data_IF_078747328706
#
_entry.id   IF_078747328706
#
_cell.length_a   1.000
_cell.length_b   1.000
_cell.length_c   1.000
_cell.angle_alpha   90.00
_cell.angle_beta   90.00
_cell.angle_gamma   90.00
#
_symmetry.space_group_name_H-M   'P 1'
#
loop_
_entity.id
_entity.type
_entity.pdbx_description
1 polymer ?
#
# COMPACT_ATOMS: atom_id res chain seq x y z
N UNK A 1 50.99 -4.90 3.33
CA UNK A 1 50.63 -3.42 2.99
C UNK A 1 50.91 -2.84 4.18
N UNK A 2 51.97 -2.08 3.93
CA UNK A 2 52.29 -1.31 5.06
C UNK A 2 51.53 0.24 5.14
N UNK A 3 50.52 0.21 6.17
CA UNK A 3 49.69 1.36 6.56
C UNK A 3 50.15 2.45 7.11
N UNK A 4 50.82 3.66 5.82
CA UNK A 4 51.09 4.77 6.03
C UNK A 4 50.08 5.55 6.87
N UNK A 5 50.35 5.43 8.10
CA UNK A 5 49.27 6.93 8.68
C UNK A 5 49.76 7.82 8.96
N UNK A 6 51.30 8.61 7.81
CA UNK A 6 51.90 9.73 7.69
C UNK A 6 51.92 9.84 6.22
N UNK A 7 51.60 11.29 6.00
CA UNK A 7 51.87 11.65 4.36
C UNK A 7 53.66 11.46 4.23
N UNK A 8 53.82 10.90 3.13
CA UNK A 8 55.23 10.84 3.01
C UNK A 8 55.98 12.13 2.04
N UNK A 9 55.34 12.59 1.79
CA UNK A 9 55.27 14.29 1.73
C UNK A 9 56.00 15.05 2.36
N UNK A 10 55.61 15.06 3.43
CA UNK A 10 55.63 15.94 4.50
C UNK A 10 57.01 15.28 5.60
N UNK A 11 57.93 14.39 5.21
CA UNK A 11 59.02 13.93 5.77
C UNK A 11 60.01 14.73 5.13
N UNK A 12 61.10 15.18 6.09
CA UNK A 12 62.43 15.42 5.80
C UNK A 12 63.69 14.54 5.59
N UNK A 13 63.96 14.85 4.48
CA UNK A 13 65.61 14.00 4.11
C UNK A 13 66.14 14.10 5.37
N UNK A 14 66.57 12.90 5.32
CA UNK A 14 68.42 12.47 6.50
C UNK A 14 68.78 13.57 5.60
N UNK A 15 69.76 13.86 6.76
CA UNK A 15 71.67 14.14 6.65
C UNK A 15 72.18 13.55 6.46
N UNK A 16 72.82 12.93 5.14
CA UNK A 16 73.66 11.33 4.88
C UNK A 16 74.85 12.41 4.91
N UNK A 17 75.27 13.35 6.02
CA UNK A 17 76.50 13.79 5.85
C UNK A 17 77.27 13.93 7.23
N UNK A 18 76.27 13.44 8.46
CA UNK A 18 76.34 13.11 9.97
C UNK A 18 76.89 11.63 9.92
N UNK A 19 77.64 11.61 10.74
CA UNK A 19 79.14 10.80 11.37
C UNK A 19 78.00 9.45 11.43
N UNK A 20 76.59 9.24 12.00
CA UNK A 20 75.87 8.25 11.84
C UNK A 20 75.78 7.81 10.69
N UNK A 21 75.66 8.01 9.63
CA UNK A 21 75.58 7.42 8.35
C UNK A 21 77.19 7.02 7.56
N UNK A 22 78.43 6.76 8.36
CA UNK A 22 79.51 6.98 8.17
C UNK A 22 79.91 5.51 7.69
N UNK A 23 78.98 4.47 8.07
CA UNK A 23 78.93 3.31 8.20
C UNK A 23 78.43 2.77 6.67
N UNK A 24 77.37 3.58 6.38
CA UNK A 24 76.18 2.96 4.98
C UNK A 24 77.20 3.78 4.14
N UNK A 25 77.76 4.64 4.30
CA UNK A 25 79.03 5.56 3.13
C UNK A 25 79.97 4.63 2.99
N UNK A 26 80.65 3.70 4.16
CA UNK A 26 81.88 2.75 3.56
C UNK A 26 82.04 1.89 2.62
N UNK A 27 80.63 1.14 2.53
CA UNK A 27 80.55 0.63 1.16
C UNK A 27 80.91 1.57 -0.65
N UNK A 28 80.20 2.48 -0.51
CA UNK A 28 80.56 3.41 -1.87
C UNK A 28 82.01 4.10 -2.16
N UNK A 29 82.64 4.42 -0.22
CA UNK A 29 84.21 4.44 -0.64
C UNK A 29 85.43 3.56 -0.89
N UNK A 30 84.26 1.96 -1.31
CA UNK A 30 85.55 1.05 -1.72
C UNK A 30 85.27 0.68 -3.41
N UNK A 31 84.51 1.94 -3.78
CA UNK A 31 84.39 1.93 -5.19
C UNK A 31 85.25 3.52 -5.93
N UNK A 32 85.93 3.91 -5.15
CA UNK A 32 86.79 5.35 -5.46
C UNK A 32 85.77 6.70 -5.83
N UNK A 33 84.74 6.78 -4.82
CA UNK A 33 83.64 7.55 -4.52
C UNK A 33 83.89 8.72 -3.45
N UNK A 34 83.81 9.76 -3.63
CA UNK A 34 83.99 10.36 -2.19
C UNK A 34 82.92 10.50 -1.52
N UNK A 35 82.88 11.12 -0.42
CA UNK A 35 82.01 10.70 0.64
C UNK A 35 80.63 11.94 0.53
N UNK A 36 80.97 12.96 -0.14
CA UNK A 36 80.25 13.90 -0.33
C UNK A 36 79.13 13.38 -1.75
N UNK A 37 79.78 12.88 -2.49
CA UNK A 37 79.04 12.17 -3.66
C UNK A 37 78.14 10.90 -3.12
N UNK A 38 78.58 10.26 -2.88
CA UNK A 38 77.63 9.24 -1.89
C UNK A 38 76.32 9.61 -1.14
N UNK A 39 76.76 10.81 -0.05
CA UNK A 39 76.06 11.49 0.34
C UNK A 39 74.32 11.95 -0.65
N UNK A 40 75.07 12.79 -1.88
CA UNK A 40 74.25 13.10 -2.72
C UNK A 40 73.40 12.19 -3.27
N UNK A 41 74.06 11.14 -3.80
CA UNK A 41 73.27 9.59 -4.31
C UNK A 41 72.14 9.41 -3.75
N UNK A 42 72.53 9.19 -2.14
CA UNK A 42 71.33 8.57 -1.23
C UNK A 42 70.33 9.96 -1.23
N UNK A 43 70.47 11.01 -0.96
CA UNK A 43 69.57 11.96 -0.92
C UNK A 43 68.87 11.90 -2.22
N UNK A 44 69.40 11.80 -3.16
CA UNK A 44 68.56 11.57 -4.69
C UNK A 44 67.84 10.23 -4.89
N UNK A 45 68.27 9.23 -4.29
CA UNK A 45 67.52 7.92 -4.61
C UNK A 45 66.30 7.93 -3.67
N UNK A 46 66.55 8.79 -2.06
CA UNK A 46 65.62 8.86 -0.85
C UNK A 46 64.34 9.84 -1.63
N UNK A 47 64.48 11.06 -2.18
CA UNK A 47 63.93 11.82 -2.92
C UNK A 47 62.79 11.16 -3.94
N UNK A 48 63.62 10.56 -4.33
CA UNK A 48 62.56 9.30 -5.72
C UNK A 48 62.21 8.47 -5.03
N UNK A 49 62.49 7.65 -3.66
CA UNK A 49 61.31 6.86 -3.77
C UNK A 49 60.18 8.08 -2.61
N UNK A 50 60.84 8.41 -1.63
CA UNK A 50 59.71 9.77 -0.98
C UNK A 50 58.35 9.86 -2.28
N UNK A 51 58.81 9.99 -3.83
CA UNK A 51 57.92 10.69 -4.56
C UNK A 51 56.62 9.25 -4.65
N UNK A 52 57.64 8.62 -5.55
CA UNK A 52 56.62 6.96 -5.35
C UNK A 52 56.41 6.79 -4.24
N UNK A 53 56.43 6.78 -2.98
CA UNK A 53 55.39 6.34 -1.77
C UNK A 53 54.48 7.96 -1.40
N UNK A 54 54.83 9.01 -1.98
CA UNK A 54 53.96 10.14 -1.93
C UNK A 54 52.49 9.83 -2.98
N UNK A 55 52.81 9.46 -4.34
CA UNK A 55 51.52 9.21 -5.35
C UNK A 55 51.28 8.33 -5.02
N UNK A 56 51.50 6.84 -4.00
CA UNK A 56 51.16 5.96 -3.87
C UNK A 56 49.81 5.78 -2.46
N UNK A 57 50.73 7.16 -1.90
CA UNK A 57 49.55 7.03 -0.78
C UNK A 57 48.84 8.41 -1.14
N UNK A 58 48.51 9.15 -1.99
CA UNK A 58 47.97 9.92 -2.61
C UNK A 58 46.82 9.81 -3.36
N UNK A 59 47.08 8.18 -4.09
CA UNK A 59 45.86 7.57 -4.48
C UNK A 59 44.97 6.34 -3.94
N UNK A 60 45.76 5.98 -2.80
CA UNK A 60 45.28 5.47 -1.55
C UNK A 60 43.99 6.09 -0.89
N UNK A 61 44.19 7.56 -0.50
CA UNK A 61 44.03 8.06 0.08
C UNK A 61 42.42 9.15 -0.61
N UNK A 62 42.68 9.41 -2.05
CA UNK A 62 41.72 9.47 -2.85
C UNK A 62 40.33 8.31 -2.84
N UNK A 63 41.08 6.87 -3.38
CA UNK A 63 40.04 5.80 -3.11
C UNK A 63 39.22 5.77 -1.91
N UNK A 64 39.86 5.99 -1.06
CA UNK A 64 39.04 5.81 0.56
C UNK A 64 38.63 7.27 0.75
N UNK A 65 38.89 8.34 0.36
CA UNK A 65 38.01 8.96 -0.08
C UNK A 65 36.25 9.05 -0.38
N UNK A 66 36.35 8.67 -2.20
CA UNK A 66 35.62 8.00 -3.00
C UNK A 66 34.43 7.02 -1.90
N UNK A 67 35.19 6.12 -1.83
CA UNK A 67 34.31 4.81 -1.14
C UNK A 67 33.65 5.38 0.04
N UNK A 68 34.23 6.28 1.12
CA UNK A 68 33.68 6.88 1.84
C UNK A 68 31.90 7.92 1.30
N UNK A 69 32.42 8.27 0.38
CA UNK A 69 31.52 8.97 -0.06
C UNK A 69 30.44 8.05 -0.57
N UNK A 70 30.38 7.30 -1.31
CA UNK A 70 29.54 6.58 -1.87
C UNK A 70 29.40 5.28 -1.01
N UNK A 71 29.71 5.63 0.34
CA UNK A 71 29.10 4.69 1.34
C UNK A 71 28.07 5.72 2.27
N UNK A 72 28.32 6.75 2.66
CA UNK A 72 27.20 8.04 3.01
C UNK A 72 26.34 8.12 1.98
N UNK A 73 26.17 8.27 0.56
CA UNK A 73 25.39 8.33 -0.32
C UNK A 73 24.40 6.62 -0.19
N UNK A 74 25.11 5.73 -0.23
CA UNK A 74 24.30 4.55 -0.06
C UNK A 74 23.35 4.32 1.26
N UNK A 75 24.13 4.88 2.45
CA UNK A 75 23.13 5.11 3.71
C UNK A 75 22.38 5.92 3.41
N UNK A 76 22.31 7.55 2.68
CA UNK A 76 21.20 7.94 2.69
C UNK A 76 20.01 7.63 1.62
N UNK A 77 20.32 7.26 0.65
CA UNK A 77 19.32 6.61 0.00
C UNK A 77 18.81 5.40 0.87
N UNK A 78 19.60 4.41 1.06
CA UNK A 78 18.55 3.80 2.21
C UNK A 78 17.58 3.73 3.14
N UNK A 79 18.05 5.40 3.60
CA UNK A 79 17.13 5.71 5.09
C UNK A 79 16.15 6.80 4.38
N UNK A 80 16.52 7.13 3.23
CA UNK A 80 15.44 7.64 2.14
C UNK A 80 14.18 7.22 1.98
N UNK A 81 14.82 6.02 1.41
CA UNK A 81 13.84 5.00 0.59
C UNK A 81 13.32 4.24 2.05
N UNK A 82 13.47 4.07 3.08
CA UNK A 82 12.67 3.57 4.21
C UNK A 82 11.50 5.07 4.75
N UNK A 83 12.38 5.79 4.72
CA UNK A 83 11.33 7.14 5.31
C UNK A 83 10.26 6.90 4.05
N UNK A 84 10.86 7.23 2.75
CA UNK A 84 9.40 6.82 1.86
C UNK A 84 8.15 5.72 1.83
N UNK A 85 8.91 4.58 1.95
CA UNK A 85 7.94 3.34 2.45
C UNK A 85 7.32 3.64 3.79
N UNK A 86 7.88 4.18 4.99
CA UNK A 86 6.98 3.89 6.36
C UNK A 86 5.91 5.20 5.84
N UNK A 87 6.25 6.19 5.10
CA UNK A 87 5.72 7.66 4.74
C UNK A 87 3.96 7.00 4.13
N UNK A 88 4.41 6.15 3.08
CA UNK A 88 3.27 5.61 2.54
C UNK A 88 2.78 4.46 3.21
N UNK A 89 3.08 3.67 4.05
CA UNK A 89 2.59 2.38 4.98
C UNK A 89 2.00 3.64 5.99
N UNK A 90 2.27 4.52 6.31
CA UNK A 90 1.29 5.33 7.00
C UNK A 90 -0.04 6.18 6.50
N UNK A 91 0.09 6.17 5.11
CA UNK A 91 -1.26 6.66 4.62
C UNK A 91 -1.81 5.39 4.74
N UNK A 92 -1.24 4.61 4.24
CA UNK A 92 -1.81 3.16 3.88
C UNK A 92 -2.88 2.67 5.14
N UNK A 93 -2.07 3.03 6.32
CA UNK A 93 -2.78 2.61 8.24
C UNK A 93 -4.04 3.37 8.41
N UNK A 94 -5.12 3.03 7.70
CA UNK A 94 -6.47 3.01 8.58
C UNK A 94 -5.74 2.56 9.60
N UNK A 95 -7.19 3.62 10.89
CA UNK A 95 -6.60 3.52 11.89
C UNK A 95 -7.78 1.60 12.65
N UNK A 96 -6.79 1.03 12.74
CA UNK A 96 -7.40 0.01 13.35
C UNK A 96 -7.87 -0.23 14.42
N UNK A 97 -9.31 0.31 14.16
CA UNK A 97 -10.33 0.23 15.26
C UNK A 97 -10.40 -0.85 15.84
N UNK A 98 -10.09 -0.66 17.08
CA UNK A 98 -9.61 -1.39 18.55
C UNK A 98 -11.18 -1.77 19.23
N UNK A 99 -12.41 -2.16 17.71
CA UNK A 99 -13.54 -2.82 18.75
C UNK A 99 -13.45 -4.06 18.66
N UNK A 100 -13.74 -5.04 19.50
CA UNK A 100 -14.31 -6.17 19.33
C UNK A 100 -14.39 -6.70 18.17
N UNK A 101 -14.10 -7.57 17.91
CA UNK A 101 -14.47 -8.33 16.46
C UNK A 101 -16.27 -8.15 15.98
N UNK A 102 -16.86 -8.24 15.35
CA UNK A 102 -18.37 -8.16 15.24
C UNK A 102 -18.53 -9.60 15.82
N UNK A 103 -19.32 -9.86 16.91
CA UNK A 103 -19.68 -11.38 16.82
C UNK A 103 -21.27 -11.81 16.16
N UNK A 104 -21.81 -10.80 15.39
CA UNK A 104 -22.40 -11.07 14.03
C UNK A 104 -22.16 -11.07 12.95
N UNK A 105 -22.65 -12.36 12.21
CA UNK A 105 -21.86 -12.02 10.46
C UNK A 105 -22.64 -10.85 10.25
N UNK A 106 -21.83 -9.98 9.13
CA UNK A 106 -22.65 -8.66 8.52
C UNK A 106 -23.69 -9.14 7.68
N UNK A 107 -25.07 -8.37 7.75
CA UNK A 107 -26.49 -8.18 6.67
C UNK A 107 -25.71 -7.84 5.27
N UNK A 108 -25.22 -8.32 4.77
CA UNK A 108 -25.21 -8.80 3.31
C UNK A 108 -26.00 -9.31 2.17
N UNK A 109 -26.60 -8.07 1.50
CA UNK A 109 -27.38 -8.35 0.52
C UNK A 109 -27.26 -9.77 -0.47
N UNK A 110 -28.00 -10.10 -1.12
CA UNK A 110 -27.86 -10.89 -2.23
C UNK A 110 -26.88 -10.78 -3.08
N UNK A 111 -26.09 -11.26 -4.06
CA UNK A 111 -25.57 -11.00 -5.49
C UNK A 111 -26.41 -10.00 -6.20
N UNK A 112 -27.78 -10.83 -6.25
CA UNK A 112 -28.80 -9.48 -7.41
C UNK A 112 -28.75 -8.38 -7.42
N UNK A 113 -29.00 -8.32 -5.61
CA UNK A 113 -29.40 -6.81 -5.21
C UNK A 113 -27.72 -6.44 -5.37
N UNK A 114 -26.82 -6.35 -4.79
CA UNK A 114 -25.49 -5.72 -5.21
C UNK A 114 -25.26 -5.68 -6.19
N UNK A 115 -25.26 -6.28 -7.20
CA UNK A 115 -24.93 -5.87 -8.89
C UNK A 115 -26.50 -5.05 -9.22
N UNK A 116 -27.59 -4.67 -9.20
CA UNK A 116 -28.55 -3.69 -9.21
C UNK A 116 -28.29 -2.36 -8.77
N UNK A 117 -27.33 -2.49 -7.56
CA UNK A 117 -27.45 -1.59 -6.82
C UNK A 117 -25.90 -0.78 -7.35
N UNK A 118 -24.74 -1.55 -8.04
CA UNK A 118 -23.68 -0.97 -9.03
C UNK A 118 -23.65 -0.43 -10.02
N UNK A 119 -24.88 -1.10 -10.69
CA UNK A 119 -25.56 -0.48 -11.77
C UNK A 119 -25.87 0.99 -11.81
N UNK A 120 -26.81 1.63 -10.80
CA UNK A 120 -27.30 2.20 -10.40
C UNK A 120 -29.00 2.30 -11.09
N UNK A 121 -29.40 0.99 -10.95
CA UNK A 121 -30.39 0.64 -11.13
C UNK A 121 -31.14 0.56 -9.30
N UNK A 122 -32.43 0.81 -9.52
CA UNK A 122 -33.81 0.75 -8.84
C UNK A 122 -34.08 -0.59 -8.20
N UNK A 123 -33.89 -1.36 -6.81
CA UNK A 123 -33.82 -2.60 -6.51
C UNK A 123 -34.67 -2.18 -5.70
N UNK A 124 -35.56 -3.29 -5.55
CA UNK A 124 -37.06 -3.54 -4.97
C UNK A 124 -36.13 -4.19 -2.96
N UNK A 125 -37.41 -2.94 -2.20
CA UNK A 125 -36.91 -3.08 -0.46
C UNK A 125 -36.92 -4.14 0.09
N UNK A 126 -37.91 -5.08 -0.82
CA UNK A 126 -38.04 -6.24 -0.22
C UNK A 126 -35.81 -7.37 0.45
N UNK A 127 -35.44 -7.24 -0.71
CA UNK A 127 -33.98 -7.18 -0.50
C UNK A 127 -32.85 -6.60 0.29
N UNK A 128 -33.76 -5.65 1.07
CA UNK A 128 -32.53 -5.07 1.94
C UNK A 128 -33.33 -5.79 3.40
N UNK A 129 -34.91 -6.01 3.18
CA UNK A 129 -35.88 -6.28 4.67
C UNK A 129 -35.11 -7.26 5.26
N UNK A 130 -35.46 -7.45 6.39
CA UNK A 130 -34.99 -8.60 7.20
C UNK A 130 -35.10 -9.75 6.52
N UNK A 131 -36.15 -10.28 5.67
CA UNK A 131 -36.56 -11.36 5.45
C UNK A 131 -35.34 -11.73 3.94
N UNK A 132 -35.60 -10.77 3.21
CA UNK A 132 -34.15 -10.95 1.98
C UNK A 132 -33.22 -11.08 2.43
N UNK A 133 -32.73 -10.50 3.51
CA UNK A 133 -31.37 -10.14 3.96
C UNK A 133 -31.38 -12.09 4.53
N UNK A 134 -32.03 -12.58 5.61
CA UNK A 134 -32.01 -13.85 5.94
C UNK A 134 -32.19 -14.75 4.96
N UNK A 135 -32.73 -14.23 3.79
CA UNK A 135 -32.56 -15.30 2.45
C UNK A 135 -31.77 -15.36 1.94
N UNK A 136 -30.70 -14.34 1.96
CA UNK A 136 -29.46 -14.08 1.41
C UNK A 136 -28.11 -14.87 2.10
N UNK A 137 -28.71 -14.73 3.28
CA UNK A 137 -27.54 -15.37 4.24
C UNK A 137 -27.64 -17.21 4.30
N UNK A 138 -29.14 -17.63 3.41
CA UNK A 138 -29.18 -19.45 3.10
C UNK A 138 -28.66 -19.80 2.24
N UNK A 139 -28.32 -18.62 0.99
CA UNK A 139 -27.71 -19.06 -0.45
C UNK A 139 -26.20 -18.10 0.01
N UNK A 140 -25.73 -17.79 0.88
CA UNK A 140 -24.63 -17.38 1.07
C UNK A 140 -23.29 -17.92 1.31
N UNK A 141 -22.48 -18.09 -0.27
CA UNK A 141 -21.62 -19.17 -0.15
C UNK A 141 -22.02 -20.74 -1.36
N UNK A 142 -23.51 -20.29 -2.01
CA UNK A 142 -23.78 -21.39 -3.07
C UNK A 142 -23.47 -20.40 -4.82
N UNK A 143 -23.66 -18.87 -4.32
CA UNK A 143 -23.07 -18.58 -5.53
C UNK A 143 -21.97 -17.48 -5.94
N UNK A 144 -21.19 -18.10 -6.26
CA UNK A 144 -19.99 -17.31 -6.90
C UNK A 144 -20.64 -16.60 -8.91
N UNK A 145 -20.37 -15.17 -7.79
CA UNK A 145 -20.97 -14.25 -9.10
C UNK A 145 -20.72 -14.77 -10.71
N UNK A 146 -19.73 -15.80 -11.26
CA UNK A 146 -19.63 -15.67 -12.20
C UNK A 146 -20.20 -17.53 -12.61
N UNK A 147 -20.91 -17.85 -11.36
CA UNK A 147 -21.32 -19.13 -11.22
C UNK A 147 -23.13 -19.34 -12.14
N UNK A 148 -22.71 -20.53 -13.55
CA UNK A 148 -24.25 -20.80 -13.50
C UNK A 148 -24.84 -21.38 -13.43
N UNK A 149 -26.06 -20.86 -12.30
CA UNK A 149 -27.59 -21.69 -11.88
C UNK A 149 -28.48 -21.97 -12.92
N UNK A 150 -29.05 -23.38 -12.88
CA UNK A 150 -30.12 -23.96 -13.71
C UNK A 150 -31.09 -23.25 -12.66
N UNK A 151 -31.75 -22.76 -14.12
CA UNK A 151 -33.85 -22.42 -13.79
C UNK A 151 -34.77 -23.48 -14.71
N UNK A 152 -35.36 -23.85 -13.75
CA UNK A 152 -35.89 -25.13 -14.57
C UNK A 152 -37.12 -24.30 -15.22
N UNK A 153 -37.74 -24.16 -16.12
CA UNK A 153 -39.37 -23.80 -16.36
C UNK A 153 -40.34 -24.70 -16.18
N UNK A 154 -41.12 -23.93 -14.87
CA UNK A 154 -42.48 -25.60 -14.57
C UNK A 154 -43.37 -25.76 -15.72
N UNK A 155 -43.58 -24.94 -16.65
CA UNK A 155 -44.72 -25.11 -18.03
C UNK A 155 -44.16 -26.36 -19.15
N UNK A 156 -42.79 -25.86 -19.28
CA UNK A 156 -42.21 -26.88 -20.49
C UNK A 156 -41.00 -28.14 -20.11
N UNK A 157 -40.60 -27.94 -18.48
CA UNK A 157 -39.73 -28.32 -17.96
C UNK A 157 -38.11 -28.32 -18.30
N UNK A 158 -37.92 -27.56 -19.55
CA UNK A 158 -36.82 -27.26 -20.02
C UNK A 158 -35.97 -26.77 -19.26
N UNK A 159 -34.37 -27.16 -19.59
CA UNK A 159 -33.41 -26.06 -17.86
C UNK A 159 -32.67 -25.12 -19.07
N UNK A 160 -32.34 -24.12 -18.50
CA UNK A 160 -32.15 -22.56 -18.79
C UNK A 160 -30.52 -22.55 -17.88
N UNK A 161 -30.19 -22.00 -18.55
CA UNK A 161 -28.54 -21.97 -17.49
C UNK A 161 -28.25 -20.08 -17.71
N UNK A 162 -28.31 -19.76 -16.16
CA UNK A 162 -28.65 -18.22 -16.28
C UNK A 162 -27.45 -17.65 -15.09
N UNK A 163 -26.27 -16.70 -15.39
CA UNK A 163 -25.85 -16.08 -14.62
C UNK A 163 -26.51 -16.24 -13.16
N UNK A 164 -25.40 -16.47 -11.67
CA UNK A 164 -25.98 -16.72 -10.55
C UNK A 164 -26.71 -15.45 -10.05
N UNK A 165 -25.90 -14.04 -10.83
CA UNK A 165 -26.33 -12.80 -10.54
C UNK A 165 -27.81 -12.49 -10.94
N UNK A 166 -27.87 -12.94 -12.17
CA UNK A 166 -29.23 -12.41 -12.91
C UNK A 166 -30.74 -13.13 -11.70
N UNK A 167 -30.03 -14.00 -10.96
CA UNK A 167 -31.64 -15.15 -10.56
C UNK A 167 -31.99 -14.10 -9.50
N UNK A 168 -33.36 -13.76 -9.62
CA UNK A 168 -34.51 -13.60 -8.09
C UNK A 168 -34.35 -14.78 -7.22
N UNK A 169 -34.42 -14.49 -5.84
CA UNK A 169 -35.47 -15.09 -5.17
C UNK A 169 -36.69 -15.20 -5.88
N UNK A 170 -37.23 -16.07 -6.10
CA UNK A 170 -39.13 -16.85 -6.94
C UNK A 170 -39.87 -17.24 -5.31
N UNK A 171 -39.14 -17.34 -4.35
CA UNK A 171 -40.35 -18.42 -3.76
C UNK A 171 -41.23 -17.31 -2.35
N UNK A 172 -40.12 -16.10 -1.78
CA UNK A 172 -40.52 -15.32 -0.65
C UNK A 172 -40.50 -14.02 -1.15
N UNK A 173 -40.32 -13.67 -2.35
CA UNK A 173 -40.23 -12.29 -2.86
C UNK A 173 -41.60 -11.40 -2.86
N UNK A 174 -41.57 -10.68 -2.52
CA UNK A 174 -42.35 -9.21 -2.45
C UNK A 174 -41.97 -8.03 -3.33
N UNK A 175 -43.55 -7.54 -3.74
CA UNK A 175 -42.81 -6.34 -4.10
C UNK A 175 -43.22 -5.09 -2.93
N UNK A 176 -42.91 -3.84 -3.42
CA UNK A 176 -42.38 -2.81 -2.57
C UNK A 176 -44.07 -2.50 -2.15
N UNK A 177 -45.13 -2.33 -2.94
CA UNK A 177 -46.91 -2.86 -2.90
C UNK A 177 -47.06 -3.89 -1.61
N UNK A 178 -46.51 -4.84 -1.33
CA UNK A 178 -46.49 -5.82 -1.01
C UNK A 178 -45.88 -5.80 0.53
N UNK A 179 -45.17 -5.09 1.05
CA UNK A 179 -44.39 -4.69 2.03
C UNK A 179 -45.34 -4.64 3.21
N UNK A 180 -45.45 -4.97 4.24
CA UNK A 180 -45.64 -3.99 5.61
C UNK A 180 -45.12 -2.98 5.86
N UNK A 181 -46.01 -2.05 6.33
CA UNK A 181 -45.09 -0.79 7.20
C UNK A 181 -43.49 -0.43 7.71
N UNK A 182 -43.40 -1.89 8.54
CA UNK A 182 -42.43 -2.53 9.11
C UNK A 182 -41.10 -2.92 8.19
N UNK A 183 -41.52 -3.54 7.36
CA UNK A 183 -40.73 -3.69 6.25
C UNK A 183 -40.03 -2.78 5.47
N UNK A 184 -40.81 -1.67 5.63
CA UNK A 184 -40.85 -0.89 4.28
C UNK A 184 -39.45 0.55 5.08
N UNK A 185 -39.91 0.41 6.48
CA UNK A 185 -39.42 1.54 6.92
C UNK A 185 -37.85 1.11 7.79
N UNK A 186 -38.14 0.03 7.91
CA UNK A 186 -36.78 -0.92 7.87
C UNK A 186 -36.08 -0.75 6.80
N UNK A 187 -36.35 -1.06 5.77
CA UNK A 187 -35.90 -1.10 4.64
C UNK A 187 -34.84 0.49 3.91
N UNK A 188 -35.38 1.10 4.12
CA UNK A 188 -35.61 2.34 3.62
C UNK A 188 -33.94 3.09 4.16
N UNK A 189 -33.52 3.01 5.61
CA UNK A 189 -32.26 3.57 5.93
C UNK A 189 -31.33 2.34 5.48
N UNK A 190 -31.63 1.45 5.16
CA UNK A 190 -30.37 0.05 4.27
C UNK A 190 -30.18 0.60 2.92
N UNK A 191 -31.60 0.93 2.42
CA UNK A 191 -30.99 1.15 0.89
C UNK A 191 -30.57 2.43 0.60
N UNK A 192 -30.41 3.74 1.60
CA UNK A 192 -29.91 4.42 1.62
C UNK A 192 -28.07 4.29 1.96
N UNK A 193 -28.18 3.69 2.75
CA UNK A 193 -26.60 3.57 3.12
C UNK A 193 -25.74 2.33 2.03
N UNK A 194 -26.67 1.37 1.71
CA UNK A 194 -25.88 0.93 0.49
C UNK A 194 -26.40 1.51 -0.94
N UNK A 195 -27.15 2.34 -1.42
CA UNK A 195 -26.83 3.39 -2.48
C UNK A 195 -25.42 4.27 -2.08
N UNK A 196 -25.33 5.12 -1.11
CA UNK A 196 -24.39 5.37 -0.83
C UNK A 196 -22.52 4.45 -0.83
N UNK A 197 -23.11 3.61 -0.61
CA UNK A 197 -21.75 2.37 -0.60
C UNK A 197 -21.87 1.99 -2.00
N UNK A 198 -22.73 2.02 -2.65
CA UNK A 198 -22.32 1.55 -4.57
C UNK A 198 -22.28 2.97 -4.87
N UNK A 199 -21.73 4.28 -4.52
CA UNK A 199 -21.26 5.36 -4.89
C UNK A 199 -22.14 6.05 -5.91
N UNK A 200 -23.54 5.94 -5.74
CA UNK A 200 -24.55 6.49 -6.41
C UNK A 200 -24.34 8.17 -6.51
N UNK A 201 -24.63 8.90 -7.40
CA UNK A 201 -24.51 10.20 -7.42
C UNK A 201 -25.32 11.00 -5.94
N UNK A 202 -24.89 12.26 -5.68
CA UNK A 202 -25.20 12.53 -4.17
C UNK A 202 -27.03 13.13 -4.92
N UNK A 203 -26.87 13.61 -5.70
CA UNK A 203 -28.00 13.97 -6.62
C UNK A 203 -29.17 13.03 -6.18
N UNK A 204 -29.20 11.64 -6.67
CA UNK A 204 -30.27 10.68 -7.01
C UNK A 204 -30.37 10.37 -4.95
N UNK A 205 -29.27 9.76 -4.36
CA UNK A 205 -29.57 9.90 -2.74
C UNK A 205 -30.50 10.93 -2.28
N UNK A 206 -29.72 11.93 -2.53
CA UNK A 206 -30.82 13.48 -2.46
C UNK A 206 -32.05 13.14 -2.19
N UNK A 207 -32.52 12.68 -3.96
CA UNK A 207 -33.90 12.55 -4.44
C UNK A 207 -34.57 11.52 -3.25
N UNK A 208 -33.88 10.51 -3.57
CA UNK A 208 -34.40 9.25 -2.61
C UNK A 208 -35.09 9.31 -0.74
N UNK A 209 -34.10 10.09 -0.33
CA UNK A 209 -34.00 10.64 0.92
C UNK A 209 -35.33 11.56 1.22
N UNK A 210 -35.73 12.37 0.10
CA UNK A 210 -36.88 13.51 0.45
C UNK A 210 -37.98 12.54 -0.34
N UNK A 211 -37.68 11.28 -1.64
CA UNK A 211 -38.86 10.80 -1.81
C UNK A 211 -39.56 10.00 -0.31
N UNK A 212 -38.40 9.11 0.41
CA UNK A 212 -38.63 8.02 1.32
C UNK A 212 -39.13 8.82 2.51
N UNK A 213 -38.77 9.92 3.08
CA UNK A 213 -38.90 10.85 4.18
C UNK A 213 -40.06 11.65 4.03
N UNK A 214 -40.72 12.17 2.90
CA UNK A 214 -42.43 12.49 2.52
C UNK A 214 -43.08 11.26 2.96
N UNK A 215 -42.71 10.09 2.32
CA UNK A 215 -44.20 9.00 2.57
C UNK A 215 -43.72 8.58 4.06
N UNK A 216 -43.07 8.44 4.59
CA UNK A 216 -42.33 8.01 6.21
C UNK A 216 -42.97 9.11 6.80
N UNK A 217 -42.94 10.31 6.57
CA UNK A 217 -43.60 11.37 7.59
C UNK A 217 -45.04 11.81 7.12
N UNK A 218 -45.68 11.14 6.40
CA UNK A 218 -47.06 11.55 5.46
C UNK A 218 -48.20 11.58 6.54
N UNK A 219 -48.76 12.39 6.77
CA UNK A 219 -50.16 12.54 7.46
C UNK A 219 -51.07 11.25 7.44
N UNK A 220 -50.79 10.57 6.33
CA UNK A 220 -51.57 8.86 6.24
C UNK A 220 -51.22 8.16 7.01
N UNK A 221 -49.85 8.20 7.24
CA UNK A 221 -49.39 7.19 8.35
C UNK A 221 -50.34 7.28 9.56
N UNK A 222 -50.32 8.19 10.24
CA UNK A 222 -51.05 8.45 11.41
C UNK A 222 -52.55 8.04 11.26
N UNK A 223 -53.26 8.17 10.02
CA UNK A 223 -54.62 7.44 10.11
C UNK A 223 -54.77 6.41 10.56
N UNK A 224 -56.28 6.09 10.80
CA UNK A 224 -56.74 5.07 11.80
C UNK A 224 -57.07 3.74 11.15
N UNK A 225 -57.12 4.22 9.26
CA UNK A 225 -57.67 3.44 8.80
C UNK A 225 -57.01 3.00 8.17
N UNK A 226 -56.18 1.63 7.81
CA UNK A 226 -55.03 0.45 7.17
C UNK A 226 -55.62 0.86 5.90
N UNK A 227 -56.56 1.32 5.44
CA UNK A 227 -56.32 1.29 3.70
C UNK A 227 -55.45 2.59 3.22
N UNK A 228 -55.39 3.98 4.33
CA UNK A 228 -54.79 5.49 3.92
C UNK A 228 -52.89 5.19 4.16
N UNK A 229 -52.76 3.97 5.13
CA UNK A 229 -51.69 3.38 5.19
C UNK A 229 -51.15 2.58 4.17
N UNK A 230 -51.72 1.47 3.30
CA UNK A 230 -51.32 1.24 2.49
C UNK A 230 -51.33 2.05 0.69
N UNK A 231 -52.29 3.02 1.21
CA UNK A 231 -52.38 4.16 -0.08
C UNK A 231 -50.66 4.86 -0.09
N UNK A 232 -49.85 4.40 1.21
CA UNK A 232 -48.56 4.96 0.45
C UNK A 232 -47.30 4.19 0.10
N UNK A 233 -47.85 3.07 -0.06
CA UNK A 233 -46.99 2.02 -0.86
C UNK A 233 -47.64 1.60 -2.24
N UNK A 234 -48.31 1.70 -2.60
CA UNK A 234 -48.89 1.91 -4.02
C UNK A 234 -48.45 2.23 -5.00
#
# INVERSE_FOLDING_TARGET
>A
MVQLSENPATRVCPDFTIDEHAEDLSEFISEGITDAAAAALLARAWKANQRTEAEEWRKANEEAAVAEEERLQAFAEDNASRLAQDALDQEEAFPINMRDPPNQRPDIPCVYALKRLKEGVYLELYYLGCEGLDAAKTTAGQALDEGLQPVIDPVTGGSTWIAASAKRDTNSFKRDEDLTWDEFAGAVPRMLLTMQNARWPAEHITMMVKFWGNILSHSLRLSTDPIDERTLLL
#
